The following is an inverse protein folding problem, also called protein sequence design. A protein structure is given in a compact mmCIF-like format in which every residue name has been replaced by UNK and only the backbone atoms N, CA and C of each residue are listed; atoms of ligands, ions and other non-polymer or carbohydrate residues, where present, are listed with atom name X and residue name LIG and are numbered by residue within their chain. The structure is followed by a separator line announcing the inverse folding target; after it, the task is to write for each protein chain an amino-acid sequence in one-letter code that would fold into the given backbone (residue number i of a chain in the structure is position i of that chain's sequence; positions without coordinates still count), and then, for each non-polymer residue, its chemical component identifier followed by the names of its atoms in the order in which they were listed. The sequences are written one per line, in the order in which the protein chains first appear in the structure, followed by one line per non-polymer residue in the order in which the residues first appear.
data_IF_454676558378
#
_entry.id   IF_454676558378
#
_cell.length_a   1.000
_cell.length_b   1.000
_cell.length_c   1.000
_cell.angle_alpha   90.00
_cell.angle_beta   90.00
_cell.angle_gamma   90.00
#
_symmetry.space_group_name_H-M   'P 1'
#
loop_
_entity.id
_entity.type
_entity.pdbx_description
1 polymer ?
#
# COMPACT_ATOMS: atom_id res chain seq x y z
N UNK A 1 8.84 -9.86 11.05
CA UNK A 1 7.36 -9.72 10.06
C UNK A 1 6.91 -8.48 10.71
N UNK A 2 6.81 -7.31 9.75
CA UNK A 2 6.23 -6.34 10.30
C UNK A 2 4.73 -6.11 10.25
N UNK A 3 3.99 -5.76 10.45
CA UNK A 3 2.74 -5.06 11.05
C UNK A 3 2.05 -3.88 10.12
N UNK A 4 1.85 -4.13 9.17
CA UNK A 4 0.96 -3.04 8.25
C UNK A 4 0.03 -2.42 8.60
N UNK A 5 0.15 -1.08 8.89
CA UNK A 5 -0.98 -0.16 9.67
C UNK A 5 -1.77 0.47 8.21
N UNK A 6 -2.24 0.42 7.92
CA UNK A 6 -3.16 1.44 6.59
C UNK A 6 -3.83 2.56 7.32
N UNK A 7 -3.42 3.99 6.52
CA UNK A 7 -4.20 5.27 7.33
C UNK A 7 -5.56 4.90 7.13
N UNK A 8 -6.11 5.50 8.39
CA UNK A 8 -7.52 5.57 8.43
C UNK A 8 -7.60 7.33 8.66
N UNK A 9 -8.30 7.78 8.16
CA UNK A 9 -9.18 9.11 8.01
C UNK A 9 -9.80 9.20 9.48
N UNK A 10 -9.83 10.41 9.92
CA UNK A 10 -11.01 11.12 10.78
C UNK A 10 -12.19 10.42 11.07
N UNK A 11 -12.92 9.90 9.54
CA UNK A 11 -14.22 9.35 9.43
C UNK A 11 -14.31 8.07 10.08
N UNK A 12 -12.87 7.54 9.65
CA UNK A 12 -13.65 5.91 9.89
C UNK A 12 -12.79 5.43 8.19
N UNK A 13 -12.90 6.12 7.58
CA UNK A 13 -12.30 5.35 5.97
C UNK A 13 -10.65 5.11 6.21
N UNK A 14 -10.72 3.83 5.71
CA UNK A 14 -9.59 3.59 5.03
C UNK A 14 -9.20 3.55 3.50
N UNK A 15 -8.67 4.76 3.05
CA UNK A 15 -8.97 4.72 1.52
C UNK A 15 -7.83 3.49 0.81
N UNK A 16 -6.92 3.40 1.23
CA UNK A 16 -5.89 2.40 0.54
C UNK A 16 -7.15 0.78 0.27
N UNK A 17 -7.80 0.63 1.67
CA UNK A 17 -8.61 -0.68 1.75
C UNK A 17 -9.76 -0.41 0.58
N UNK A 18 -10.60 0.86 0.39
CA UNK A 18 -11.07 1.06 -0.18
C UNK A 18 -10.43 0.83 -2.10
N UNK A 19 -9.81 1.40 -1.99
CA UNK A 19 -9.39 1.17 -3.60
C UNK A 19 -8.85 -0.46 -3.98
N UNK A 20 -8.66 -1.08 -2.68
CA UNK A 20 -8.52 -2.25 -3.03
C UNK A 20 -9.65 -3.26 -2.83
N UNK A 21 -10.69 -3.01 -2.76
CA UNK A 21 -12.12 -3.27 -2.90
C UNK A 21 -12.37 -3.22 -4.01
N UNK A 22 -12.57 -1.62 -4.55
CA UNK A 22 -12.58 -1.42 -5.77
C UNK A 22 -12.28 -1.88 -7.11
N UNK A 23 -10.63 -2.22 -7.25
CA UNK A 23 -9.62 -2.93 -7.68
C UNK A 23 -10.44 -4.50 -7.65
N UNK A 24 -10.43 -5.29 -6.39
CA UNK A 24 -11.36 -6.60 -6.61
C UNK A 24 -12.22 -6.83 -7.47
N UNK A 25 -13.44 -5.51 -7.14
CA UNK A 25 -14.52 -5.27 -7.91
C UNK A 25 -14.45 -5.70 -9.62
N UNK A 26 -13.19 -5.00 -9.79
CA UNK A 26 -13.28 -4.48 -11.38
C UNK A 26 -12.37 -6.19 -11.92
N UNK A 27 -13.29 -6.68 -12.98
CA UNK A 27 -12.64 -8.28 -13.17
C UNK A 27 -11.60 -7.90 -14.68
N UNK A 28 -11.12 -6.85 -15.15
CA UNK A 28 -10.47 -6.25 -16.03
C UNK A 28 -8.97 -6.54 -15.58
N UNK A 29 -8.20 -7.03 -16.93
CA UNK A 29 -6.56 -7.09 -16.87
C UNK A 29 -6.06 -6.16 -16.18
N UNK A 30 -6.55 -4.95 -16.28
CA UNK A 30 -5.13 -3.75 -15.06
C UNK A 30 -5.70 -3.63 -13.91
N UNK A 31 -6.37 -4.05 -13.66
CA UNK A 31 -7.23 -4.23 -12.21
C UNK A 31 -6.80 -5.29 -11.48
N UNK A 32 -6.90 -6.26 -12.31
CA UNK A 32 -5.85 -7.58 -11.46
C UNK A 32 -4.35 -7.34 -11.63
N UNK A 33 -3.25 -6.85 -12.49
CA UNK A 33 -2.26 -6.54 -12.70
C UNK A 33 -2.15 -5.86 -11.64
N UNK A 34 -2.80 -4.40 -11.20
CA UNK A 34 -2.71 -3.67 -10.48
C UNK A 34 -2.66 -4.04 -8.98
N UNK A 35 -3.70 -4.61 -8.53
CA UNK A 35 -4.14 -5.32 -7.14
C UNK A 35 -2.79 -6.45 -7.33
N UNK A 36 -2.46 -7.16 -8.08
CA UNK A 36 -1.25 -8.13 -7.88
C UNK A 36 0.05 -7.57 -7.52
N UNK A 37 0.25 -6.30 -8.34
CA UNK A 37 0.95 -5.28 -7.49
C UNK A 37 1.48 -4.86 -6.57
N UNK A 38 -0.08 -4.36 -5.76
CA UNK A 38 -0.25 -4.26 -4.64
C UNK A 38 -0.06 -5.09 -2.99
N UNK A 39 -0.61 -6.02 -3.51
CA UNK A 39 -0.56 -7.06 -2.84
C UNK A 39 1.11 -7.82 -2.94
N UNK A 40 1.71 -7.66 -3.48
CA UNK A 40 3.40 -8.31 -3.85
C UNK A 40 4.10 -6.89 -2.88
N UNK A 41 3.76 -5.47 -2.57
CA UNK A 41 4.68 -4.49 -1.86
C UNK A 41 4.12 -5.12 -0.92
N UNK A 42 2.90 -4.88 -0.29
CA UNK A 42 2.23 -5.23 0.87
C UNK A 42 3.19 -6.45 1.62
N UNK A 43 3.54 -7.50 0.61
CA UNK A 43 4.48 -8.65 0.94
C UNK A 43 5.85 -8.49 1.25
N UNK A 44 6.25 -7.82 0.65
CA UNK A 44 7.79 -7.27 0.49
C UNK A 44 7.65 -6.13 2.08
N UNK A 45 6.77 -5.70 1.83
CA UNK A 45 6.78 -4.32 3.35
C UNK A 45 6.62 -5.26 4.35
N UNK A 46 5.99 -6.65 4.62
CA UNK A 46 5.78 -7.19 5.92
C UNK A 46 6.72 -8.12 6.02
N UNK A 47 7.84 -8.65 5.06
CA UNK A 47 9.22 -8.91 5.56
C UNK A 47 10.11 -8.25 5.52
N UNK A 48 10.18 -6.97 5.17
CA UNK A 48 11.83 -6.23 5.06
C UNK A 48 11.30 -4.86 5.98
N UNK A 49 9.89 -4.34 6.03
CA UNK A 49 9.62 -3.26 7.05
C UNK A 49 10.02 -2.06 6.24
N UNK A 50 10.90 -1.29 7.04
CA UNK A 50 11.43 0.34 6.42
C UNK A 50 12.74 -0.31 5.93
N UNK A 51 13.24 -0.84 5.45
CA UNK A 51 14.28 -1.68 4.46
C UNK A 51 14.02 -2.08 3.19
N UNK A 52 12.91 -2.10 2.74
CA UNK A 52 12.60 -2.42 1.79
C UNK A 52 12.84 -1.26 0.53
N UNK A 53 13.20 -0.11 1.12
CA UNK A 53 14.12 1.24 0.40
C UNK A 53 12.58 1.72 -0.66
N UNK A 54 13.59 2.66 -1.80
CA UNK A 54 13.32 2.58 -2.76
C UNK A 54 13.00 1.27 -4.65
N UNK A 55 11.95 1.26 -5.37
CA UNK A 55 11.50 2.20 -5.29
C UNK A 55 9.58 1.76 -4.65
N UNK A 56 9.86 1.05 -3.96
CA UNK A 56 9.02 0.30 -2.66
C UNK A 56 8.15 1.54 -1.69
N UNK A 57 9.09 2.06 -0.99
CA UNK A 57 8.59 2.96 -0.12
C UNK A 57 9.75 3.93 -0.30
N UNK A 58 9.08 5.25 0.32
CA UNK A 58 9.79 6.88 0.45
C UNK A 58 9.32 7.00 1.89
N UNK A 59 10.43 7.34 2.93
CA UNK A 59 10.14 8.34 3.90
C UNK A 59 9.59 9.39 3.70
N UNK A 60 8.60 9.97 4.35
CA UNK A 60 7.94 11.40 4.61
C UNK A 60 7.88 11.65 5.73
N UNK A 61 8.06 11.39 7.21
CA UNK A 61 7.96 12.28 8.04
C UNK A 61 7.78 11.30 9.08
N UNK A 62 8.48 10.90 10.38
CA UNK A 62 8.29 10.75 11.61
C UNK A 62 8.51 8.94 10.90
N UNK A 63 6.94 8.13 11.62
CA UNK A 63 6.51 6.72 11.15
C UNK A 63 5.80 6.50 10.28
N UNK A 64 5.76 7.73 9.36
CA UNK A 64 5.21 8.12 7.72
C UNK A 64 5.59 7.53 7.03
N UNK A 65 5.38 6.53 5.87
CA UNK A 65 5.72 6.27 5.03
C UNK A 65 4.59 5.94 3.73
N UNK A 66 5.37 6.51 2.30
CA UNK A 66 4.83 6.35 1.51
C UNK A 66 5.22 4.86 0.31
N UNK A 67 3.91 4.15 -0.13
CA UNK A 67 4.31 3.12 -0.79
C UNK A 67 3.93 3.21 -2.22
N UNK A 68 4.64 3.50 -2.88
CA UNK A 68 4.47 3.93 -4.21
C UNK A 68 4.56 2.33 -5.56
N UNK A 69 3.13 1.85 -5.41
CA UNK A 69 2.70 0.96 -6.67
C UNK A 69 2.42 1.63 -8.35
N UNK A 70 3.47 1.01 -8.89
CA UNK A 70 3.61 2.07 -10.30
C UNK A 70 3.42 3.25 -10.33
N UNK A 71 2.10 4.23 -10.31
CA UNK A 71 1.53 5.48 -10.65
C UNK A 71 0.87 5.54 -9.31
N UNK A 72 0.09 4.79 -8.06
CA UNK A 72 -0.51 5.06 -7.22
C UNK A 72 0.60 5.74 -5.72
N UNK A 73 -0.22 6.60 -5.10
CA UNK A 73 0.87 7.16 -3.78
C UNK A 73 0.11 6.34 -2.44
N UNK A 74 0.72 5.60 -1.71
CA UNK A 74 -0.25 5.02 -0.99
C UNK A 74 0.67 5.57 0.50
N UNK A 75 -0.44 6.18 1.74
CA UNK A 75 0.29 6.51 2.61
C UNK A 75 -0.19 5.29 4.07
N UNK A 76 1.32 4.63 4.58
CA UNK A 76 1.13 3.87 5.49
C UNK A 76 2.03 4.16 6.77
N UNK A 77 1.73 3.18 7.98
CA UNK A 77 2.95 3.19 8.95
C UNK A 77 3.04 1.77 9.11
N UNK A 78 4.62 1.90 9.34
CA UNK A 78 5.46 0.68 9.47
C UNK A 78 5.77 0.84 10.75
#
# INVERSE_FOLDING_TARGET
MFDIVFYRDKNGKEPVKLYLIELSKNNDKDSRIKLNKIRDYIKVLSLHGTTAGEPYIKHLEGEIWEIRPLRANIICRI
#
